data_IF_057850632321
#
_entry.id   IF_057850632321
#
_cell.length_a   1.000
_cell.length_b   1.000
_cell.length_c   1.000
_cell.angle_alpha   90.00
_cell.angle_beta   90.00
_cell.angle_gamma   90.00
#
_symmetry.space_group_name_H-M   'P 1'
#
loop_
_entity.id
_entity.type
_entity.pdbx_description
1 polymer ?
#
# COMPACT_ATOMS: atom_id res chain seq x y z
N UNK A 1 -1.22 -0.45 -33.51
CA UNK A 1 -1.65 -0.13 -31.92
C UNK A 1 -1.08 -0.80 -30.49
N UNK A 2 -1.10 -2.07 -30.68
CA UNK A 2 -0.33 -2.88 -29.52
C UNK A 2 0.95 -2.55 -29.08
N UNK A 3 1.83 -1.96 -30.43
CA UNK A 3 3.12 -1.47 -29.83
C UNK A 3 3.52 -0.32 -29.33
N UNK A 4 2.58 0.47 -29.88
CA UNK A 4 2.49 2.25 -29.13
C UNK A 4 1.84 2.28 -27.50
N UNK A 5 1.26 1.00 -27.04
CA UNK A 5 0.15 0.99 -25.70
C UNK A 5 1.54 0.37 -24.90
N UNK A 6 2.59 -0.35 -25.27
CA UNK A 6 3.29 -1.09 -24.85
C UNK A 6 4.76 -0.33 -24.35
N UNK A 7 4.72 0.77 -25.63
CA UNK A 7 6.18 1.69 -25.44
C UNK A 7 5.51 2.53 -24.42
N UNK A 8 3.99 3.21 -24.09
CA UNK A 8 3.57 4.15 -23.19
C UNK A 8 4.09 3.90 -21.72
N UNK A 9 3.74 2.13 -21.59
CA UNK A 9 3.64 1.45 -20.17
C UNK A 9 4.87 1.34 -19.59
N UNK A 10 5.73 1.14 -20.71
CA UNK A 10 7.26 0.94 -20.24
C UNK A 10 7.66 2.41 -19.60
N UNK A 11 7.79 3.04 -20.47
CA UNK A 11 7.86 4.63 -20.04
C UNK A 11 6.89 5.07 -18.21
N UNK A 12 6.03 4.84 -18.35
CA UNK A 12 4.64 4.99 -17.16
C UNK A 12 5.59 3.75 -16.25
N UNK A 13 6.25 3.07 -16.02
CA UNK A 13 6.30 1.88 -15.38
C UNK A 13 8.28 2.67 -14.78
N UNK A 14 9.01 3.26 -15.62
CA UNK A 14 10.08 3.70 -15.47
C UNK A 14 9.61 4.79 -14.43
N UNK A 15 8.71 6.20 -14.78
CA UNK A 15 8.02 7.19 -14.17
C UNK A 15 7.73 6.74 -12.79
N UNK A 16 7.12 5.82 -12.66
CA UNK A 16 6.89 5.22 -11.44
C UNK A 16 7.89 5.01 -10.36
N UNK A 17 9.01 3.89 -10.97
CA UNK A 17 10.40 3.86 -10.47
C UNK A 17 11.28 4.82 -10.02
N UNK A 18 11.41 6.14 -10.97
CA UNK A 18 11.91 7.20 -10.69
C UNK A 18 11.37 8.24 -9.45
N UNK A 19 9.89 8.03 -9.74
CA UNK A 19 9.30 9.19 -8.31
C UNK A 19 9.29 8.31 -6.85
N UNK A 20 9.07 6.77 -7.19
CA UNK A 20 9.39 5.87 -5.73
C UNK A 20 10.73 6.12 -5.23
N UNK A 21 11.58 6.20 -6.05
CA UNK A 21 13.25 6.74 -5.25
C UNK A 21 13.38 7.77 -5.23
N UNK A 22 12.36 9.15 -5.75
CA UNK A 22 12.75 10.15 -5.40
C UNK A 22 12.09 10.76 -4.04
N UNK A 23 11.22 10.12 -3.58
CA UNK A 23 10.03 10.11 -2.39
C UNK A 23 11.21 9.16 -1.16
N UNK A 24 11.77 8.72 -1.53
CA UNK A 24 12.37 7.74 -0.50
C UNK A 24 11.94 6.49 -0.31
N UNK A 25 11.23 5.89 -1.06
CA UNK A 25 10.15 4.98 -0.75
C UNK A 25 10.94 3.23 -1.41
N UNK A 26 11.92 3.59 -1.89
CA UNK A 26 12.73 2.54 -2.45
C UNK A 26 14.23 2.85 -2.39
N UNK A 27 15.20 1.99 -1.66
CA UNK A 27 16.32 2.19 -2.43
C UNK A 27 17.17 0.89 -2.60
N UNK A 28 18.58 1.46 -2.98
CA UNK A 28 19.26 0.37 -3.74
C UNK A 28 18.65 -0.39 -4.79
N UNK A 29 17.84 -1.60 -4.92
CA UNK A 29 17.78 -2.45 -6.06
C UNK A 29 16.45 -3.03 -5.98
N UNK A 30 15.71 -2.57 -4.05
CA UNK A 30 14.27 -2.96 -3.58
C UNK A 30 13.21 -2.30 -5.00
N UNK A 31 12.05 -2.73 -3.87
CA UNK A 31 10.93 -2.66 -5.03
C UNK A 31 10.72 -3.16 -6.35
N UNK A 32 8.93 -3.24 -6.83
CA UNK A 32 8.84 -3.38 -7.59
C UNK A 32 8.20 -3.25 -8.48
N UNK A 33 7.52 -2.92 -9.80
CA UNK A 33 6.39 -2.74 -10.51
C UNK A 33 6.26 -3.40 -11.54
N UNK A 34 4.89 -3.59 -11.96
CA UNK A 34 4.26 -4.57 -12.63
C UNK A 34 2.90 -3.90 -13.29
N UNK A 35 2.89 -4.66 -14.43
CA UNK A 35 1.52 -4.02 -15.36
C UNK A 35 0.89 -4.77 -16.26
N UNK A 36 -0.49 -5.22 -16.39
CA UNK A 36 -0.89 -6.23 -17.77
C UNK A 36 -0.66 -5.46 -18.90
N UNK A 37 -0.34 -6.46 -20.18
CA UNK A 37 0.42 -5.89 -21.53
C UNK A 37 -0.60 -6.87 -22.20
N UNK A 38 -2.17 -6.27 -22.26
CA UNK A 38 -3.05 -7.02 -22.98
C UNK A 38 -3.83 -8.15 -21.97
N UNK A 39 -4.20 -9.63 -22.58
CA UNK A 39 -5.10 -10.80 -22.21
C UNK A 39 -3.66 -11.44 -21.09
N UNK A 40 -2.82 -12.11 -21.42
CA UNK A 40 -2.17 -13.02 -20.93
C UNK A 40 -0.60 -12.55 -20.77
N UNK A 41 -0.33 -11.58 -20.75
CA UNK A 41 1.59 -10.86 -20.58
C UNK A 41 1.08 -10.06 -19.94
N UNK A 42 2.31 -9.71 -19.00
CA UNK A 42 2.44 -9.08 -17.81
C UNK A 42 4.48 -8.35 -17.96
N UNK A 43 3.84 -6.91 -18.15
CA UNK A 43 5.35 -6.37 -18.01
C UNK A 43 5.62 -5.94 -16.82
N UNK A 44 7.13 -6.45 -16.54
CA UNK A 44 7.50 -6.13 -15.15
C UNK A 44 9.03 -5.82 -14.55
N UNK A 45 9.91 -5.10 -14.07
CA UNK A 45 10.73 -4.79 -13.44
C UNK A 45 11.56 -5.79 -13.42
N UNK A 46 12.70 -5.55 -14.00
CA UNK A 46 14.23 -6.58 -13.65
C UNK A 46 14.62 -6.67 -12.23
N UNK A 47 14.73 -8.22 -11.82
CA UNK A 47 15.56 -8.04 -10.39
C UNK A 47 16.99 -7.26 -10.47
N UNK A 48 17.39 -6.95 -9.21
CA UNK A 48 18.83 -6.25 -9.24
C UNK A 48 19.33 -4.82 -9.60
N UNK A 49 18.23 -4.46 -10.79
CA UNK A 49 18.39 -2.88 -10.71
C UNK A 49 17.67 -2.12 -9.64
N UNK A 50 18.70 -0.76 -9.69
CA UNK A 50 18.04 0.63 -9.18
C UNK A 50 16.69 0.87 -9.84
N UNK A 51 15.39 0.73 -9.27
CA UNK A 51 14.39 1.67 -10.08
C UNK A 51 14.24 2.77 -10.45
N UNK A 52 14.74 3.78 -9.55
CA UNK A 52 15.24 4.90 -9.88
C UNK A 52 15.70 5.23 -11.37
N UNK A 53 16.97 4.51 -11.82
CA UNK A 53 17.65 4.36 -12.74
C UNK A 53 17.11 3.26 -14.00
N UNK A 54 16.19 3.27 -14.38
CA UNK A 54 15.38 1.65 -14.91
C UNK A 54 15.09 2.66 -16.15
N UNK A 55 15.74 1.69 -17.36
CA UNK A 55 15.23 2.82 -18.69
C UNK A 55 14.19 1.55 -19.26
N UNK A 56 13.42 1.76 -20.04
CA UNK A 56 12.40 1.65 -20.53
C UNK A 56 12.13 -0.35 -21.47
N UNK A 57 13.26 -0.28 -21.46
CA UNK A 57 14.32 -1.43 -22.67
C UNK A 57 14.79 -2.20 -21.82
N UNK A 58 14.69 -2.36 -20.43
CA UNK A 58 15.15 -3.38 -19.19
C UNK A 58 13.96 -3.96 -18.63
N UNK A 59 13.13 -3.69 -19.14
CA UNK A 59 11.64 -4.14 -18.50
C UNK A 59 11.69 -5.52 -19.58
N UNK A 60 11.21 -6.58 -18.58
CA UNK A 60 10.88 -7.61 -19.09
C UNK A 60 8.89 -8.17 -19.10
N UNK A 61 8.94 -8.57 -20.14
CA UNK A 61 7.27 -9.37 -20.11
C UNK A 61 7.72 -10.96 -20.17
N UNK A 62 6.51 -11.44 -18.87
CA UNK A 62 5.90 -12.86 -18.61
C UNK A 62 4.79 -13.30 -19.09
N UNK A 63 4.39 -14.42 -19.19
CA UNK A 63 3.09 -14.98 -19.61
C UNK A 63 2.60 -14.65 -18.01
N UNK A 64 0.71 -15.23 -17.73
CA UNK A 64 0.39 -15.60 -16.63
C UNK A 64 1.05 -16.24 -15.63
N UNK A 65 2.24 -17.45 -15.83
CA UNK A 65 2.56 -18.38 -15.27
C UNK A 65 3.95 -17.72 -14.45
N UNK A 66 4.27 -16.56 -14.49
CA UNK A 66 5.93 -16.21 -14.49
C UNK A 66 6.80 -16.31 -15.74
N UNK A 67 6.17 -17.31 -17.03
CA UNK A 67 7.56 -17.52 -17.34
C UNK A 67 7.83 -16.39 -18.65
N UNK A 68 9.35 -16.17 -18.77
CA UNK A 68 9.45 -14.81 -19.35
C UNK A 68 9.47 -15.23 -20.80
N UNK A 69 8.73 -14.27 -21.19
CA UNK A 69 8.60 -14.45 -22.98
C UNK A 69 9.90 -14.13 -23.69
N UNK A 70 10.40 -14.97 -25.21
CA UNK A 70 11.41 -14.65 -25.34
C UNK A 70 11.85 -13.27 -26.44
N UNK A 71 11.04 -11.97 -26.02
CA UNK A 71 11.06 -10.79 -26.81
C UNK A 71 12.24 -10.41 -26.00
N UNK A 72 13.30 -10.43 -25.94
CA UNK A 72 14.23 -9.74 -25.58
C UNK A 72 15.62 -9.46 -26.29
N UNK A 73 15.16 -7.68 -25.72
CA UNK A 73 16.51 -6.82 -26.29
C UNK A 73 17.84 -6.84 -26.00
N UNK A 74 18.71 -6.42 -27.03
CA UNK A 74 19.72 -6.31 -26.39
C UNK A 74 20.38 -5.57 -24.94
N UNK A 75 19.56 -4.98 -24.28
CA UNK A 75 19.26 -4.07 -23.00
C UNK A 75 18.77 -5.27 -22.01
N UNK A 76 17.99 -6.06 -21.93
CA UNK A 76 17.81 -6.91 -21.22
C UNK A 76 17.55 -8.50 -21.40
N UNK A 77 18.49 -9.18 -22.56
CA UNK A 77 18.68 -10.22 -22.80
C UNK A 77 19.15 -11.41 -21.51
N UNK A 78 19.73 -10.77 -20.47
CA UNK A 78 20.64 -11.15 -19.01
C UNK A 78 20.18 -11.31 -18.29
N UNK A 79 19.07 -10.26 -17.99
CA UNK A 79 18.05 -9.79 -16.61
C UNK A 79 16.97 -10.62 -16.50
N UNK A 80 16.66 -10.74 -15.19
CA UNK A 80 15.34 -11.92 -14.57
C UNK A 80 14.55 -11.00 -14.33
N UNK A 81 13.38 -11.21 -14.01
CA UNK A 81 12.35 -11.02 -13.04
C UNK A 81 12.68 -10.83 -11.81
N UNK A 82 12.24 -9.95 -11.21
CA UNK A 82 11.61 -9.46 -9.57
C UNK A 82 12.04 -10.68 -9.00
N UNK A 83 12.59 -11.45 -7.54
CA UNK A 83 12.31 -12.43 -6.99
C UNK A 83 11.15 -12.79 -6.67
N UNK A 84 9.94 -11.59 -6.75
CA UNK A 84 8.94 -11.23 -6.23
C UNK A 84 7.55 -11.54 -7.08
N UNK A 85 7.98 -11.53 -8.14
CA UNK A 85 6.91 -12.07 -9.35
C UNK A 85 6.02 -13.05 -8.91
N UNK A 86 6.06 -14.14 -7.98
CA UNK A 86 4.99 -14.64 -7.76
C UNK A 86 3.75 -13.84 -6.44
N UNK A 87 4.49 -13.00 -6.14
CA UNK A 87 3.37 -11.93 -5.54
C UNK A 87 2.31 -10.80 -6.28
N UNK A 88 3.25 -10.93 -7.29
CA UNK A 88 2.51 -10.15 -8.22
C UNK A 88 1.53 -10.81 -8.88
N UNK A 89 1.95 -11.83 -9.34
CA UNK A 89 1.09 -13.07 -10.05
C UNK A 89 -0.23 -13.38 -8.83
N UNK A 90 -0.16 -13.08 -8.09
CA UNK A 90 -1.18 -13.75 -6.92
C UNK A 90 -1.84 -12.89 -6.94
N UNK A 91 -1.13 -11.43 -6.34
CA UNK A 91 -2.25 -9.88 -6.52
C UNK A 91 -3.18 -10.04 -8.20
N UNK A 92 -2.43 -10.52 -9.20
CA UNK A 92 -3.25 -10.47 -10.53
C UNK A 92 -4.82 -11.74 -10.37
N UNK A 93 -4.16 -12.66 -9.86
CA UNK A 93 -4.90 -14.03 -10.19
C UNK A 93 -6.30 -13.84 -9.03
N UNK A 94 -5.75 -12.94 -7.71
CA UNK A 94 -7.42 -12.98 -7.04
C UNK A 94 -8.14 -11.48 -7.51
N UNK A 95 -7.62 -10.74 -8.48
CA UNK A 95 -7.89 -10.09 -8.96
C UNK A 95 -8.00 -9.58 -10.29
N UNK A 96 -8.75 -10.37 -10.74
CA UNK A 96 -8.79 -9.79 -12.53
C UNK A 96 -9.04 -8.13 -12.82
N UNK A 97 -9.88 -7.25 -11.64
CA UNK A 97 -9.88 -6.16 -11.95
C UNK A 97 -8.81 -4.81 -12.28
N UNK A 98 -7.59 -5.83 -11.76
CA UNK A 98 -6.36 -4.72 -11.76
C UNK A 98 -5.59 -4.81 -12.34
N UNK A 99 -4.83 -3.71 -12.94
CA UNK A 99 -4.04 -3.95 -14.18
C UNK A 99 -2.71 -3.51 -13.62
N UNK A 100 -2.55 -3.14 -12.53
CA UNK A 100 -0.73 -2.72 -12.17
C UNK A 100 -0.52 -3.22 -10.49
N UNK A 101 0.47 -3.36 -10.44
CA UNK A 101 0.89 -3.60 -8.73
C UNK A 101 1.85 -3.20 -8.51
N UNK A 102 2.29 -2.11 -7.44
CA UNK A 102 3.56 -1.61 -6.91
C UNK A 102 3.92 -2.12 -5.59
N UNK A 103 4.74 -3.29 -5.68
CA UNK A 103 5.68 -3.39 -4.10
C UNK A 103 6.99 -1.78 -4.20
N UNK A 104 6.64 -1.90 -2.69
CA UNK A 104 7.56 -0.87 -2.24
C UNK A 104 8.37 -1.17 -0.44
N UNK A 105 9.28 -0.14 -0.39
CA UNK A 105 9.71 -0.03 1.09
C UNK A 105 9.65 1.14 1.72
N UNK A 106 8.39 2.03 2.07
CA UNK A 106 8.55 3.27 2.76
C UNK A 106 8.69 2.87 4.30
N UNK A 107 9.58 4.02 4.72
CA UNK A 107 10.41 3.47 5.91
C UNK A 107 9.42 4.11 6.80
N UNK A 108 8.15 4.56 7.20
CA UNK A 108 7.37 5.13 8.01
C UNK A 108 6.87 4.03 8.41
N UNK A 109 5.39 3.43 7.18
CA UNK A 109 4.82 2.46 7.47
C UNK A 109 5.71 1.24 7.70
N UNK A 110 6.74 0.80 7.21
CA UNK A 110 7.77 -0.04 7.24
C UNK A 110 7.91 -0.26 9.36
N UNK A 111 8.23 0.89 9.71
CA UNK A 111 8.75 1.39 10.96
C UNK A 111 7.49 0.96 11.79
N UNK A 112 6.33 2.09 11.47
CA UNK A 112 4.94 1.39 12.39
C UNK A 112 4.74 0.02 12.38
N UNK A 113 4.71 -0.55 11.18
CA UNK A 113 4.40 -2.11 11.07
C UNK A 113 5.56 -3.14 12.14
N UNK A 114 6.75 -2.52 12.29
CA UNK A 114 7.74 -3.36 13.16
C UNK A 114 7.06 -3.03 14.78
N UNK A 115 6.91 -1.75 14.74
CA UNK A 115 6.31 -0.80 16.20
C UNK A 115 4.82 -1.68 16.64
N UNK A 116 3.85 -2.73 15.97
CA UNK A 116 2.81 -2.81 15.92
C UNK A 116 1.40 -1.94 16.19
N UNK A 117 1.93 -0.69 15.00
CA UNK A 117 1.06 0.33 15.17
C UNK A 117 -0.02 0.08 14.23
N UNK A 118 -1.05 -0.15 14.05
CA UNK A 118 -2.03 -0.24 13.13
C UNK A 118 -2.40 0.96 11.75
N UNK A 119 -2.29 0.13 10.86
CA UNK A 119 -2.28 1.62 9.77
C UNK A 119 -3.91 1.42 9.30
N UNK A 120 -4.74 0.58 10.13
CA UNK A 120 -6.04 -0.13 9.59
C UNK A 120 -7.09 1.51 10.43
N UNK A 121 -6.60 2.20 11.37
CA UNK A 121 -7.32 2.87 11.84
C UNK A 121 -8.08 3.74 11.39
N UNK A 122 -9.34 4.10 11.28
CA UNK A 122 -9.90 5.14 10.60
C UNK A 122 -9.43 7.18 10.99
N UNK A 123 -8.49 7.00 10.56
CA UNK A 123 -8.10 8.01 10.84
C UNK A 123 -8.71 9.34 9.61
N UNK A 124 -8.44 9.53 8.62
CA UNK A 124 -8.38 9.95 7.25
C UNK A 124 -9.77 9.98 6.05
N UNK A 125 -10.37 11.09 5.96
CA UNK A 125 -11.71 10.78 5.21
C UNK A 125 -10.84 10.02 3.53
N UNK A 126 -9.87 10.52 2.91
CA UNK A 126 -9.08 10.69 2.11
C UNK A 126 -8.78 8.72 1.73
N UNK A 127 -8.30 8.46 3.08
CA UNK A 127 -7.72 6.85 3.01
C UNK A 127 -9.05 5.79 2.62
N UNK A 128 -10.29 6.76 4.15
CA UNK A 128 -11.01 5.54 3.94
C UNK A 128 -12.20 5.55 2.66
N UNK A 129 -12.29 6.64 1.86
CA UNK A 129 -12.75 6.97 0.90
C UNK A 129 -12.25 6.06 -0.55
N UNK A 130 -10.71 6.49 -0.66
CA UNK A 130 -10.26 6.03 -2.11
C UNK A 130 -9.28 5.34 -2.01
N UNK A 131 -8.71 4.21 -0.40
CA UNK A 131 -8.16 2.87 -0.29
C UNK A 131 -9.05 2.32 0.67
N UNK A 132 -9.42 2.54 1.23
CA UNK A 132 -10.37 1.41 2.18
C UNK A 132 -9.24 0.92 3.93
N UNK A 133 -9.67 0.31 4.68
CA UNK A 133 -8.76 -0.71 5.24
C UNK A 133 -7.42 -0.47 4.58
N UNK A 134 -6.72 -0.59 5.39
CA UNK A 134 -4.77 -1.12 5.10
C UNK A 134 -4.58 -1.88 6.08
N UNK A 135 -4.38 -3.52 6.21
CA UNK A 135 -4.06 -4.00 6.80
C UNK A 135 -2.69 -4.88 6.84
N UNK A 136 -2.41 -5.24 7.83
CA UNK A 136 -1.23 -5.67 7.85
C UNK A 136 -1.08 -7.14 7.96
N UNK A 137 -0.18 -7.75 7.35
CA UNK A 137 0.21 -9.48 7.05
C UNK A 137 0.96 -9.61 8.30
N UNK A 138 0.61 -11.10 8.26
CA UNK A 138 1.79 -12.15 9.19
C UNK A 138 2.79 -11.78 8.33
N UNK A 139 4.18 -11.86 9.22
CA UNK A 139 5.72 -12.32 8.82
C UNK A 139 5.81 -13.23 7.88
N UNK A 140 6.55 -12.63 6.31
CA UNK A 140 6.35 -14.08 5.88
C UNK A 140 7.61 -13.26 5.09
N UNK A 141 8.38 -14.68 4.69
CA UNK A 141 10.51 -14.30 3.89
C UNK A 141 10.04 -14.11 2.52
N UNK A 142 10.56 -12.26 2.73
CA UNK A 142 10.37 -12.29 0.95
C UNK A 142 10.75 -13.29 -0.22
N UNK A 143 10.32 -13.06 -1.07
CA UNK A 143 10.25 -13.74 -2.42
C UNK A 143 10.08 -15.62 -1.80
N UNK A 144 9.26 -15.64 -1.18
CA UNK A 144 8.93 -17.35 -0.78
C UNK A 144 7.12 -17.46 -0.65
N UNK A 145 6.86 -18.52 -0.85
CA UNK A 145 5.44 -19.39 -1.14
C UNK A 145 5.11 -19.04 0.26
N UNK A 146 5.39 -18.20 1.23
CA UNK A 146 4.68 -18.30 2.60
C UNK A 146 4.36 -16.54 1.92
N UNK A 147 4.79 -15.67 1.86
CA UNK A 147 4.69 -14.13 1.39
C UNK A 147 3.02 -14.59 0.03
N UNK A 148 3.60 -15.24 -0.56
CA UNK A 148 2.45 -15.47 -1.58
C UNK A 148 0.84 -15.79 -0.63
N UNK A 149 0.93 -16.88 -0.05
CA UNK A 149 0.09 -16.81 0.84
C UNK A 149 -0.19 -16.23 1.82
N UNK A 150 0.50 -15.47 2.43
CA UNK A 150 0.07 -14.05 3.06
C UNK A 150 -0.96 -12.92 2.65
N UNK A 151 -0.77 -12.80 1.66
CA UNK A 151 -0.89 -11.76 0.57
C UNK A 151 -2.66 -12.29 0.60
N UNK A 152 -2.93 -13.52 -0.02
CA UNK A 152 -3.78 -13.92 -0.86
C UNK A 152 -5.42 -13.46 -0.47
N UNK A 153 -5.51 -13.84 0.49
CA UNK A 153 -6.91 -13.53 1.45
C UNK A 153 -7.45 -11.95 1.28
N UNK A 154 -6.60 -11.29 1.89
CA UNK A 154 -6.00 -9.74 1.59
C UNK A 154 -6.26 -9.31 0.55
N UNK A 155 -5.50 -9.72 -0.30
CA UNK A 155 -5.70 -8.76 -1.64
C UNK A 155 -7.02 -8.89 -2.35
N UNK A 156 -7.93 -9.96 -2.08
CA UNK A 156 -9.32 -9.97 -2.85
C UNK A 156 -9.88 -8.87 -2.59
N UNK A 157 -10.01 -8.34 -1.04
CA UNK A 157 -10.58 -6.51 -0.51
C UNK A 157 -9.86 -5.89 -0.65
N UNK A 158 -8.69 -5.80 -0.41
CA UNK A 158 -8.07 -4.62 -0.37
C UNK A 158 -6.80 -3.97 -1.10
N UNK A 159 -6.92 -2.21 -1.42
CA UNK A 159 -6.19 -1.82 -2.92
C UNK A 159 -4.84 -1.58 -2.37
N UNK A 160 -4.39 -1.39 -0.85
CA UNK A 160 -3.25 -1.41 -0.20
C UNK A 160 -2.90 -2.43 1.09
N UNK A 161 -1.85 -3.09 1.01
CA UNK A 161 -1.53 -4.21 2.27
C UNK A 161 0.04 -3.63 2.77
N UNK A 162 -0.13 -3.53 3.93
CA UNK A 162 1.31 -3.80 3.96
C UNK A 162 1.72 -4.72 4.78
N UNK A 163 2.98 -5.63 4.53
CA UNK A 163 3.80 -6.73 4.43
C UNK A 163 4.48 -6.64 5.71
N UNK A 164 4.38 -7.18 6.81
CA UNK A 164 5.06 -6.86 8.10
C UNK A 164 6.57 -6.91 7.91
N UNK A 165 7.01 -6.40 8.67
CA UNK A 165 8.70 -6.06 8.58
C UNK A 165 9.14 -5.87 7.07
N UNK A 166 8.51 -5.63 6.12
CA UNK A 166 9.00 -5.41 4.76
C UNK A 166 8.73 -4.88 3.96
N UNK A 167 7.46 -4.47 3.62
CA UNK A 167 6.86 -3.32 2.71
C UNK A 167 5.57 -3.00 2.49
N UNK A 168 4.86 -2.61 1.18
CA UNK A 168 3.68 -2.24 1.15
C UNK A 168 3.63 -3.14 -0.17
N UNK A 169 2.28 -3.34 -0.39
CA UNK A 169 1.69 -3.94 -2.21
C UNK A 169 0.68 -3.27 -2.06
N UNK A 170 0.64 -2.12 -3.30
CA UNK A 170 -0.29 -1.51 -3.48
C UNK A 170 -0.52 -1.91 -5.26
N UNK A 171 -2.51 -2.27 -5.54
CA UNK A 171 -2.66 -2.29 -6.66
C UNK A 171 -3.83 -1.32 -7.21
N UNK A 172 -3.81 -1.18 -8.55
CA UNK A 172 -4.51 -0.52 -9.49
C UNK A 172 -4.89 -0.63 -11.04
N UNK A 173 -6.10 0.30 -11.40
CA UNK A 173 -6.20 0.26 -12.52
C UNK A 173 -5.18 0.88 -13.25
N UNK A 174 -3.85 1.46 -13.33
CA UNK A 174 -2.57 2.15 -13.73
C UNK A 174 -1.61 1.96 -12.83
N UNK A 175 -0.53 1.57 -13.30
CA UNK A 175 0.61 2.06 -12.40
C UNK A 175 0.75 3.02 -11.61
N UNK A 176 0.09 4.53 -12.70
CA UNK A 176 0.35 5.54 -11.46
C UNK A 176 -0.95 5.44 -10.59
N UNK A 177 -2.22 4.81 -10.97
CA UNK A 177 -2.73 4.76 -9.28
C UNK A 177 -2.72 3.59 -8.33
N UNK A 178 -1.91 2.82 -9.11
CA UNK A 178 -0.68 1.43 -7.77
C UNK A 178 -0.26 2.57 -6.72
N UNK A 179 0.46 3.13 -7.81
CA UNK A 179 1.86 4.62 -6.97
C UNK A 179 1.25 5.54 -5.80
N UNK A 180 -0.21 6.42 -6.34
CA UNK A 180 -0.41 7.35 -5.86
C UNK A 180 -1.09 6.50 -4.79
N UNK A 181 -1.57 5.39 -4.54
CA UNK A 181 -2.39 4.49 -3.31
C UNK A 181 -0.87 4.58 -2.41
N UNK A 182 0.19 4.33 -3.00
CA UNK A 182 1.38 3.62 -2.27
C UNK A 182 1.87 5.34 -1.31
N UNK A 183 1.52 6.19 -2.55
CA UNK A 183 1.72 7.41 -1.76
C UNK A 183 0.76 7.55 -0.90
N UNK A 184 -0.27 7.49 -0.68
CA UNK A 184 -1.57 7.80 0.19
C UNK A 184 -0.85 6.52 1.52
N UNK A 185 -0.90 5.47 1.69
CA UNK A 185 -0.24 4.44 3.02
C UNK A 185 0.72 5.15 3.76
N UNK A 186 1.83 5.77 3.30
CA UNK A 186 2.95 6.47 3.67
C UNK A 186 2.61 7.61 4.19
N UNK A 187 1.68 8.59 3.36
CA UNK A 187 0.75 9.78 4.21
C UNK A 187 0.56 9.44 5.49
N UNK A 188 -1.00 8.50 5.28
CA UNK A 188 -1.35 7.88 6.37
C UNK A 188 -0.33 6.92 7.91
N UNK A 189 0.41 6.74 7.19
CA UNK A 189 1.66 6.20 8.01
C UNK A 189 2.50 7.65 9.06
N UNK A 190 2.37 8.49 8.44
CA UNK A 190 3.37 10.17 8.73
C UNK A 190 2.09 10.51 9.77
N UNK A 191 1.36 10.45 9.46
CA UNK A 191 -0.31 10.93 10.56
C UNK A 191 0.35 10.25 11.71
N UNK A 192 0.01 8.69 11.44
CA UNK A 192 0.02 7.69 12.38
C UNK A 192 1.12 8.31 13.83
N UNK A 193 1.97 8.37 13.08
CA UNK A 193 3.49 8.37 13.74
C UNK A 193 3.65 9.32 14.25
N UNK A 194 3.12 11.07 13.79
CA UNK A 194 2.79 12.11 14.89
C UNK A 194 1.94 12.23 15.52
N UNK A 195 0.58 11.50 15.36
CA UNK A 195 -0.19 11.16 16.71
C UNK A 195 0.13 10.44 17.76
N UNK A 196 1.21 9.42 17.55
CA UNK A 196 1.60 8.45 18.41
C UNK A 196 2.63 9.10 18.96
N UNK A 197 3.16 10.07 18.84
CA UNK A 197 4.47 11.42 19.31
C UNK A 197 3.67 12.10 20.14
N UNK A 198 2.72 12.52 19.70
CA UNK A 198 2.03 13.34 20.94
C UNK A 198 1.50 12.86 21.61
N UNK A 199 0.79 11.55 21.74
CA UNK A 199 0.17 10.57 22.26
C UNK A 199 -1.29 10.73 22.57
N UNK A 200 -1.55 10.96 21.36
CA UNK A 200 -3.00 11.23 20.68
C UNK A 200 -3.40 9.97 19.95
N UNK A 201 -4.85 9.72 20.20
CA UNK A 201 -5.32 8.61 19.26
C UNK A 201 -6.67 8.89 19.23
N UNK A 202 -7.26 9.61 17.98
CA UNK A 202 -8.17 10.26 18.09
C UNK A 202 -8.91 9.57 16.55
N UNK A 203 -9.13 8.50 16.42
CA UNK A 203 -10.16 7.83 14.72
C UNK A 203 -11.57 8.86 14.75
N UNK A 204 -11.86 9.11 13.69
CA UNK A 204 -13.38 9.18 13.15
C UNK A 204 -14.16 8.50 13.38
N UNK A 205 -15.32 9.40 14.17
CA UNK A 205 -16.65 8.82 15.26
C UNK A 205 -16.98 7.45 14.15
N UNK A 206 -17.90 6.64 14.51
CA UNK A 206 -18.36 6.07 13.60
C UNK A 206 -19.28 6.06 12.70
N UNK A 207 -20.08 7.26 13.33
CA UNK A 207 -21.46 7.97 12.50
C UNK A 207 -20.84 8.90 10.97
N UNK A 208 -19.44 9.64 11.07
CA UNK A 208 -18.17 10.31 10.33
C UNK A 208 -18.02 9.23 9.09
N UNK A 209 -17.31 7.77 9.75
CA UNK A 209 -17.15 6.79 8.62
C UNK A 209 -18.17 6.57 8.07
N UNK A 210 -19.52 6.19 8.91
CA UNK A 210 -20.57 5.58 7.86
C UNK A 210 -20.97 6.76 6.84
N UNK A 211 -20.76 7.86 6.97
CA UNK A 211 -21.12 8.71 4.99
C UNK A 211 -19.75 8.94 4.90
N UNK A 212 -18.74 8.40 4.71
CA UNK A 212 -17.91 8.41 4.13
C UNK A 212 -17.48 6.90 3.11
N UNK A 213 -17.68 6.21 4.22
CA UNK A 213 -18.26 4.61 3.01
C UNK A 213 -19.85 4.70 2.41
N UNK A 214 -20.30 5.91 2.44
CA UNK A 214 -21.64 5.63 1.75
C UNK A 214 -20.63 6.69 0.53
N UNK A 215 -20.33 7.80 0.44
CA UNK A 215 -19.45 8.34 -0.47
C UNK A 215 -18.91 7.16 -1.46
N UNK A 216 -17.78 6.20 -0.61
CA UNK A 216 -16.96 5.52 -1.26
C UNK A 216 -17.81 3.79 -2.21
N UNK A 217 -19.00 3.60 -1.52
CA UNK A 217 -20.11 3.17 -2.40
C UNK A 217 -20.44 4.29 -3.78
N UNK A 218 -20.97 5.23 -3.38
CA UNK A 218 -21.16 5.96 -4.46
C UNK A 218 -20.14 6.30 -5.71
N UNK A 219 -19.35 5.63 -5.32
CA UNK A 219 -17.94 6.33 -6.39
C UNK A 219 -17.86 4.79 -7.15
N UNK A 220 -18.53 3.57 -6.43
CA UNK A 220 -18.37 2.55 -7.31
C UNK A 220 -16.79 1.95 -6.52
N UNK A 221 -16.71 2.39 -5.16
CA UNK A 221 -15.28 1.57 -4.97
C UNK A 221 -14.94 0.69 -3.84
N UNK A 222 -16.57 0.20 -3.34
CA UNK A 222 -17.07 -0.66 -2.60
C UNK A 222 -16.68 -2.01 -2.79
N UNK A 223 -16.67 -3.06 -1.86
CA UNK A 223 -16.35 -4.31 -1.85
C UNK A 223 -17.13 -5.12 -0.89
N UNK A 224 -17.31 -6.23 -1.65
CA UNK A 224 -18.09 -7.12 -0.71
C UNK A 224 -17.25 -7.61 0.70
N UNK A 225 -17.75 -7.18 1.36
CA UNK A 225 -17.19 -8.13 2.71
C UNK A 225 -16.53 -6.84 3.43
N UNK A 226 -16.18 -5.52 3.03
CA UNK A 226 -15.62 -4.59 4.06
C UNK A 226 -16.55 -3.94 4.99
N UNK A 227 -17.39 -3.85 5.04
CA UNK A 227 -18.86 -3.27 5.91
C UNK A 227 -18.09 -3.87 7.33
N UNK A 228 -18.16 -5.14 7.17
CA UNK A 228 -17.58 -6.38 8.84
C UNK A 228 -16.29 -5.72 9.29
N UNK A 229 -15.48 -5.77 7.77
CA UNK A 229 -13.85 -5.15 8.70
C UNK A 229 -14.03 -3.96 9.19
N UNK A 230 -14.82 -2.99 8.56
CA UNK A 230 -14.93 -1.58 8.99
C UNK A 230 -15.89 -1.71 10.22
N UNK A 231 -17.18 -2.32 10.49
CA UNK A 231 -17.83 -2.73 12.06
C UNK A 231 -16.12 -3.23 12.75
N UNK A 232 -15.88 -4.37 12.71
CA UNK A 232 -14.66 -4.24 13.27
C UNK A 232 -13.12 -3.30 13.82
N UNK A 233 -13.19 -2.92 12.75
CA UNK A 233 -11.58 -2.37 13.11
C UNK A 233 -12.19 -0.11 13.74
N UNK A 234 -13.68 0.20 13.30
CA UNK A 234 -14.08 1.51 13.56
C UNK A 234 -15.65 1.79 13.96
N UNK A 235 -15.67 0.60 14.39
CA UNK A 235 -16.97 0.59 15.17
C UNK A 235 -18.45 1.21 14.06
N UNK A 236 -18.26 0.75 13.06
CA UNK A 236 -19.27 1.44 11.74
C UNK A 236 -20.57 -0.60 11.50
N UNK A 237 -20.81 -0.44 12.48
CA UNK A 237 -21.58 -1.88 12.58
C UNK A 237 -23.02 -1.52 12.15
N UNK A 238 -23.84 -2.86 11.18
CA UNK A 238 -24.85 -2.72 10.89
C UNK A 238 -25.85 -3.08 12.12
N UNK A 239 -27.44 -2.23 11.75
CA UNK A 239 -28.43 -2.75 13.09
C UNK A 239 -28.85 -3.99 12.57
N UNK A 240 -28.28 -4.79 13.69
CA UNK A 240 -28.57 -6.32 13.65
C UNK A 240 -27.38 -7.47 13.72
N UNK A 241 -26.02 -6.88 13.06
CA UNK A 241 -24.84 -7.20 13.51
C UNK A 241 -24.38 -6.98 15.16
N UNK A 242 -24.96 -8.28 15.91
CA UNK A 242 -24.51 -9.05 17.39
C UNK A 242 -22.95 -8.73 17.33
N UNK A 243 -22.01 -8.11 17.01
CA UNK A 243 -20.55 -8.00 17.63
C UNK A 243 -20.42 -6.76 18.02
N UNK A 244 -20.35 -7.04 19.47
CA UNK A 244 -19.55 -6.00 20.63
C UNK A 244 -18.10 -6.03 19.87
N UNK A 245 -18.19 -4.88 19.63
CA UNK A 245 -16.77 -4.41 19.70
C UNK A 245 -15.23 -5.40 20.26
N UNK A 246 -14.78 -6.30 19.57
CA UNK A 246 -13.87 -6.65 20.09
C UNK A 246 -12.42 -5.42 19.94
N UNK A 247 -12.43 -4.47 21.14
CA UNK A 247 -11.41 -4.25 21.22
C UNK A 247 -10.66 -4.98 22.13
N UNK A 248 -9.90 -6.26 21.46
CA UNK A 248 -8.89 -6.55 21.66
C UNK A 248 -7.93 -5.86 22.82
N UNK A 249 -8.47 -5.61 24.32
CA UNK A 249 -7.60 -5.02 25.08
C UNK A 249 -5.80 -5.76 24.66
N UNK A 250 -5.00 -4.99 24.14
CA UNK A 250 -3.64 -4.23 24.39
C UNK A 250 -4.14 -4.37 25.65
N UNK A 251 -3.04 -4.90 26.61
CA UNK A 251 -2.69 -5.08 27.77
C UNK A 251 -1.92 -3.57 28.31
N UNK A 252 -2.48 -2.49 27.24
CA UNK A 252 -2.55 -0.75 27.67
C UNK A 252 -3.68 -0.32 28.59
N UNK A 253 -3.66 -0.60 29.47
CA UNK A 253 -4.27 0.67 30.49
C UNK A 253 -5.26 1.67 29.63
N UNK A 254 -6.40 1.43 30.17
CA UNK A 254 -7.72 2.28 30.03
C UNK A 254 -7.03 3.67 30.26
N UNK A 255 -6.45 4.34 29.86
CA UNK A 255 -6.55 6.07 30.00
C UNK A 255 -7.95 6.63 29.44
N UNK A 256 -8.20 7.31 30.08
CA UNK A 256 -9.44 7.88 29.74
C UNK A 256 -8.91 8.96 28.57
N UNK A 257 -9.53 9.01 27.58
CA UNK A 257 -9.53 10.23 25.85
C UNK A 257 -8.28 10.97 26.30
N UNK A 258 -7.64 10.39 25.95
CA UNK A 258 -5.72 11.42 25.87
C UNK A 258 -6.07 12.80 25.11
N UNK A 259 -6.89 13.47 25.35
CA UNK A 259 -6.74 15.04 24.84
C UNK A 259 -4.91 14.66 25.27
N UNK A 260 -3.83 15.57 24.06
CA UNK A 260 -2.82 15.75 23.70
C UNK A 260 -2.18 16.62 24.61
N UNK A 261 -1.53 15.98 25.30
CA UNK A 261 -0.55 16.81 26.36
C UNK A 261 -0.16 18.40 26.20
N UNK A 262 -0.84 19.39 26.42
CA UNK A 262 -1.00 20.24 25.78
C UNK A 262 0.38 21.35 25.67
N UNK A 263 1.10 20.83 26.71
CA UNK A 263 2.43 21.54 26.67
C UNK A 263 3.43 20.61 25.52
N UNK A 264 3.12 19.32 25.35
CA UNK A 264 3.85 18.59 24.71
C UNK A 264 3.80 19.26 23.35
N UNK A 265 2.56 19.41 22.86
CA UNK A 265 1.84 19.67 21.59
C UNK A 265 2.62 20.85 21.37
N UNK A 266 2.54 22.19 22.23
CA UNK A 266 3.31 23.21 22.03
C UNK A 266 4.82 23.22 22.05
N UNK A 267 5.58 22.15 22.42
CA UNK A 267 7.03 21.83 22.64
C UNK A 267 7.50 21.62 20.92
N UNK A 268 6.74 20.48 20.68
CA UNK A 268 6.47 20.03 19.30
C UNK A 268 6.35 20.65 18.61
N UNK A 269 5.37 21.90 18.15
CA UNK A 269 4.65 22.53 17.38
C UNK A 269 6.04 24.07 17.46
N UNK A 270 6.52 24.24 18.56
CA UNK A 270 7.86 25.25 18.61
C UNK A 270 8.94 24.36 18.26
N UNK A 271 9.04 23.39 18.19
CA UNK A 271 10.22 22.73 17.49
C UNK A 271 10.10 22.57 16.14
N UNK A 272 9.48 22.37 15.49
CA UNK A 272 8.72 22.17 14.21
C UNK A 272 8.74 23.57 13.60
N UNK A 273 8.46 24.37 14.29
CA UNK A 273 8.44 26.29 13.28
C UNK A 273 9.83 26.61 13.31
N UNK A 274 10.76 26.36 14.30
CA UNK A 274 12.27 26.72 14.81
C UNK A 274 12.81 26.30 13.77
N UNK A 275 12.49 24.80 13.05
CA UNK A 275 13.05 23.91 12.53
C UNK A 275 13.37 24.36 10.25
N UNK A 276 11.51 24.49 10.36
CA UNK A 276 11.16 24.45 9.56
C UNK A 276 11.34 26.15 8.79
N UNK A 277 11.01 27.18 9.92
CA UNK A 277 11.06 28.57 9.80
C UNK A 277 12.41 29.38 9.93
N UNK A 278 13.07 28.65 10.88
CA UNK A 278 14.32 28.90 11.05
C UNK A 278 14.51 30.28 11.81
N UNK A 279 13.48 30.43 12.51
CA UNK A 279 13.54 31.54 13.57
C UNK A 279 13.94 31.47 14.57
#
# INVERSE_FOLDING_TARGET
MAETDEYRLRQEIVRIGQLMYEKGFICASDGNISARLGPDRILITPSGLHKGLLEPEQLLVVDENGRLLPSLSYANRHLKPTSELPMHLEAYRQRPDIQAVVHAHPPITVALSIAGIPLADCLLPEVIVFLGLIPTTQYATPSSTENVRAIRDLIQGHDAIVLQRHGTLTVGNSPMQAFMRLETVEQNARIALILAQLGVRNPLPPEEVRKLLRQRQAMGLARPGETAEFCAVCGVCHPGDEHAPTLRPSTASTSPSASANPELVRSLVAQIVHKTLGQ
#
